data_IF_466164880332
#
_entry.id   IF_466164880332
#
_cell.length_a   1.000
_cell.length_b   1.000
_cell.length_c   1.000
_cell.angle_alpha   90.00
_cell.angle_beta   90.00
_cell.angle_gamma   90.00
#
_symmetry.space_group_name_H-M   'P 1'
#
loop_
_entity.id
_entity.type
_entity.pdbx_description
1 polymer ?
#
# COMPACT_ATOMS: atom_id res chain seq x y z
N UNK A 1 -0.25 3.93 13.21
CA UNK A 1 -0.17 2.12 13.97
C UNK A 1 -0.27 1.17 12.22
N UNK A 2 0.45 0.42 12.48
CA UNK A 2 0.51 -0.79 11.52
C UNK A 2 0.07 -1.70 12.14
N UNK A 3 -0.54 -2.46 10.96
CA UNK A 3 -1.34 -3.52 11.56
C UNK A 3 -1.58 -4.90 10.41
N UNK A 4 -1.37 -6.26 11.00
CA UNK A 4 -1.12 -7.08 10.55
C UNK A 4 -2.03 -8.10 10.29
N UNK A 5 -2.66 -8.01 8.82
CA UNK A 5 -3.91 -8.65 7.83
C UNK A 5 -3.80 -9.83 7.38
N UNK A 6 -5.15 -10.87 7.32
CA UNK A 6 -5.24 -11.78 7.14
C UNK A 6 -5.09 -11.66 5.14
N UNK A 7 -4.51 -11.92 4.09
CA UNK A 7 -4.22 -12.06 2.72
C UNK A 7 -5.70 -12.66 2.15
N UNK A 8 -5.94 -13.82 2.51
CA UNK A 8 -7.24 -14.58 2.70
C UNK A 8 -8.17 -13.78 2.67
N UNK A 9 -8.52 -13.20 4.01
CA UNK A 9 -9.90 -12.45 4.38
C UNK A 9 -9.82 -11.11 3.69
N UNK A 10 -8.73 -10.49 3.05
CA UNK A 10 -9.13 -9.29 2.31
C UNK A 10 -9.35 -9.26 0.88
N UNK A 11 -8.55 -10.79 0.58
CA UNK A 11 -9.61 -11.38 -0.83
C UNK A 11 -11.17 -11.46 -0.96
N UNK A 12 -11.75 -12.25 0.22
CA UNK A 12 -13.24 -12.10 0.00
C UNK A 12 -13.90 -11.01 0.71
N UNK A 13 -13.17 -9.77 1.08
CA UNK A 13 -13.54 -8.65 1.25
C UNK A 13 -13.68 -8.26 0.43
N UNK A 14 -12.98 -7.93 -0.60
CA UNK A 14 -12.70 -7.35 -1.98
C UNK A 14 -13.95 -7.99 -2.82
N UNK A 15 -14.05 -9.18 -2.75
CA UNK A 15 -15.30 -9.94 -3.38
C UNK A 15 -16.61 -9.80 -2.92
N UNK A 16 -17.03 -9.25 -2.03
CA UNK A 16 -18.02 -8.97 -0.96
C UNK A 16 -18.19 -7.72 -1.98
N UNK A 17 -17.20 -6.79 -1.40
CA UNK A 17 -17.51 -5.20 -1.42
C UNK A 17 -17.14 -5.18 -2.88
N UNK A 18 -17.08 -5.56 -3.89
CA UNK A 18 -17.50 -5.81 -5.08
C UNK A 18 -15.52 -4.63 -5.57
N UNK A 19 -15.10 -4.68 -4.99
CA UNK A 19 -13.67 -3.96 -5.06
C UNK A 19 -13.48 -2.85 -4.42
N UNK A 20 -14.29 -2.20 -3.98
CA UNK A 20 -14.66 -0.91 -3.03
C UNK A 20 -13.86 -1.35 -1.86
N UNK A 21 -13.17 -2.52 -1.14
CA UNK A 21 -12.37 -2.62 -0.14
C UNK A 21 -11.24 -2.62 -1.02
N UNK A 22 -10.54 -2.57 -2.37
CA UNK A 22 -9.26 -2.28 -2.92
C UNK A 22 -8.87 -1.16 -2.59
N UNK A 23 -9.73 0.03 -2.66
CA UNK A 23 -9.43 1.55 -2.40
C UNK A 23 -9.69 1.65 -1.21
N UNK A 24 -10.01 1.40 0.15
CA UNK A 24 -9.78 1.22 1.22
C UNK A 24 -8.58 0.87 1.29
N UNK A 25 -8.39 -0.28 1.24
CA UNK A 25 -6.90 -1.10 1.38
C UNK A 25 -5.74 -0.29 0.88
N UNK A 26 -5.53 0.52 -0.43
CA UNK A 26 -5.01 1.69 -0.96
C UNK A 26 -4.85 3.28 -0.15
N UNK A 27 -5.98 3.39 0.58
CA UNK A 27 -5.49 4.20 1.36
C UNK A 27 -4.60 4.09 2.83
N UNK A 28 -5.49 2.59 3.38
CA UNK A 28 -4.31 2.37 4.80
C UNK A 28 -3.20 1.69 5.16
N UNK A 29 -3.01 0.89 3.59
CA UNK A 29 -1.84 0.81 3.42
C UNK A 29 -0.67 2.05 3.11
N UNK A 30 -1.38 2.62 2.64
CA UNK A 30 -0.65 3.38 2.28
C UNK A 30 0.01 4.90 3.52
N UNK A 31 -1.30 5.29 4.53
CA UNK A 31 -1.21 5.46 5.51
C UNK A 31 0.07 4.83 7.04
N UNK A 32 0.02 3.61 6.48
CA UNK A 32 1.04 2.86 7.26
C UNK A 32 2.64 2.78 7.00
N UNK A 33 2.88 2.80 5.32
CA UNK A 33 3.75 2.93 4.64
C UNK A 33 4.37 4.16 5.40
N UNK A 34 3.36 5.56 5.41
CA UNK A 34 3.98 6.73 5.64
C UNK A 34 4.19 6.83 6.89
N UNK A 35 3.95 6.10 7.90
CA UNK A 35 3.89 6.07 9.50
C UNK A 35 5.41 5.25 9.59
N UNK A 36 5.64 4.04 8.77
CA UNK A 36 7.50 3.31 8.79
C UNK A 36 7.78 4.24 8.23
N UNK A 37 7.82 4.67 7.01
CA UNK A 37 8.45 5.94 6.04
C UNK A 37 9.20 7.19 6.50
N UNK A 38 8.24 7.55 7.73
CA UNK A 38 8.34 8.84 8.69
C UNK A 38 8.80 10.11 7.33
N UNK A 39 7.71 9.78 6.34
CA UNK A 39 7.67 10.85 5.44
C UNK A 39 6.63 11.63 5.15
N UNK A 40 6.50 12.82 5.64
CA UNK A 40 5.30 13.56 6.52
C UNK A 40 5.04 14.38 5.09
N UNK A 41 5.95 14.31 3.85
CA UNK A 41 5.30 14.68 2.55
C UNK A 41 4.30 13.90 2.26
N UNK A 42 3.87 12.42 2.01
CA UNK A 42 3.29 11.80 1.56
C UNK A 42 1.85 11.97 1.59
N UNK A 43 1.21 12.26 0.86
CA UNK A 43 -0.22 12.24 1.13
C UNK A 43 -1.58 11.39 0.44
N UNK A 44 -1.33 9.96 1.37
CA UNK A 44 -2.06 9.04 0.84
C UNK A 44 -4.06 9.64 0.71
N UNK A 45 -4.18 10.15 1.41
CA UNK A 45 -5.93 10.72 1.33
C UNK A 45 -5.69 11.55 -0.08
N UNK A 46 -4.68 12.42 -0.60
CA UNK A 46 -5.19 13.22 -1.96
C UNK A 46 -4.44 11.98 -2.86
N UNK A 47 -3.40 10.61 -2.55
CA UNK A 47 -3.63 10.01 -3.82
C UNK A 47 -4.62 8.69 -4.24
N UNK A 48 -5.19 8.51 -2.68
CA UNK A 48 -6.75 8.25 -3.01
C UNK A 48 -8.12 8.58 -3.46
N UNK A 49 -7.88 9.82 -3.72
CA UNK A 49 -8.91 10.49 -4.65
C UNK A 49 -8.34 10.95 -6.03
N UNK A 50 -7.50 10.91 -6.16
CA UNK A 50 -6.51 10.86 -8.14
C UNK A 50 -6.79 9.78 -8.48
N UNK A 51 -7.29 8.35 -7.25
CA UNK A 51 -7.66 7.49 -8.20
C UNK A 51 -8.37 7.06 -8.94
N UNK A 52 -9.42 8.61 -8.97
CA UNK A 52 -10.89 8.79 -9.34
C UNK A 52 -10.55 10.07 -10.52
N UNK A 53 -9.39 10.29 -11.42
CA UNK A 53 -8.90 11.45 -11.88
C UNK A 53 -8.30 11.05 -12.88
N UNK A 54 -9.07 11.29 -14.44
CA UNK A 54 -7.94 10.71 -15.31
C UNK A 54 -6.32 11.21 -15.56
N UNK A 55 -5.33 10.12 -15.21
CA UNK A 55 -4.07 10.42 -15.20
C UNK A 55 -3.62 10.66 -13.88
N UNK A 56 -4.50 10.79 -12.54
CA UNK A 56 -4.09 11.17 -11.23
C UNK A 56 -3.75 9.64 -10.75
N UNK A 57 -4.35 8.72 -11.29
CA UNK A 57 -4.52 7.02 -10.61
C UNK A 57 -3.17 6.87 -11.32
N UNK A 58 -1.92 7.50 -12.39
CA UNK A 58 -0.66 7.02 -12.56
C UNK A 58 0.10 7.66 -11.60
N UNK A 59 0.07 9.40 -11.47
CA UNK A 59 0.60 9.57 -10.34
C UNK A 59 0.22 9.26 -9.06
N UNK A 60 -0.88 8.80 -8.19
CA UNK A 60 -1.11 7.90 -7.06
C UNK A 60 0.00 6.72 -7.25
N UNK A 61 0.22 5.69 -8.46
CA UNK A 61 0.54 4.66 -8.33
C UNK A 61 2.42 5.30 -8.36
N UNK A 62 2.70 6.10 -9.08
CA UNK A 62 4.35 6.50 -8.74
C UNK A 62 4.45 6.85 -7.59
N UNK A 63 3.57 8.16 -6.91
CA UNK A 63 3.97 7.81 -5.54
C UNK A 63 3.79 7.07 -4.28
N UNK A 64 3.13 6.37 -4.29
CA UNK A 64 2.94 4.87 -3.90
C UNK A 64 4.15 4.46 -3.89
N UNK A 65 4.49 4.09 -5.16
CA UNK A 65 5.76 3.32 -5.30
C UNK A 65 7.12 3.92 -4.99
N UNK A 66 7.24 4.73 -4.66
CA UNK A 66 8.46 5.92 -4.49
C UNK A 66 8.25 5.36 -2.68
N UNK A 67 7.21 5.57 -1.70
CA UNK A 67 6.89 5.32 -0.88
C UNK A 67 6.87 4.56 -0.52
N UNK A 68 7.00 2.92 -0.93
CA UNK A 68 7.31 1.43 -0.88
C UNK A 68 8.65 1.28 -0.71
N UNK A 69 9.37 2.26 -1.60
CA UNK A 69 10.98 1.77 -1.89
C UNK A 69 11.69 2.62 -0.59
N UNK A 70 11.22 3.59 0.12
CA UNK A 70 12.10 3.95 0.89
C UNK A 70 11.27 3.23 2.42
N UNK A 71 10.41 2.11 2.17
CA UNK A 71 10.27 1.65 3.53
C UNK A 71 11.26 0.29 2.93
N UNK A 72 11.39 -0.36 1.82
CA UNK A 72 11.83 -1.39 1.67
C UNK A 72 12.88 -1.49 0.80
N UNK A 73 13.93 -1.13 0.95
CA UNK A 73 15.25 -0.39 -0.43
C UNK A 73 16.01 -1.51 -1.17
N UNK A 74 15.85 -2.62 -0.35
CA UNK A 74 16.31 -4.02 -0.82
C UNK A 74 15.54 -5.16 -1.31
N UNK A 75 14.00 -4.39 -1.50
CA UNK A 75 13.35 -5.73 -2.26
C UNK A 75 12.79 -5.35 -3.09
N UNK A 76 11.96 -4.53 -3.62
CA UNK A 76 11.56 -3.58 -4.77
C UNK A 76 11.62 -2.20 -5.04
N UNK A 77 12.64 -1.72 -6.15
CA UNK A 77 12.35 -0.44 -6.58
C UNK A 77 11.21 0.02 -6.91
N UNK A 78 11.16 1.56 -7.21
CA UNK A 78 10.31 2.25 -7.30
C UNK A 78 9.18 2.10 -8.41
N UNK A 79 10.70 1.71 -9.67
CA UNK A 79 10.14 1.73 -11.12
C UNK A 79 9.33 0.23 -11.54
N UNK A 80 9.76 -0.58 -10.56
CA UNK A 80 9.59 -2.21 -10.87
C UNK A 80 7.92 -2.26 -10.15
N UNK A 81 7.74 -1.60 -8.95
CA UNK A 81 6.51 -1.49 -8.52
C UNK A 81 5.38 -0.65 -9.28
N UNK A 82 6.01 0.45 -9.86
CA UNK A 82 5.31 1.23 -10.52
C UNK A 82 4.41 0.41 -11.77
N UNK A 83 5.82 0.03 -12.53
CA UNK A 83 5.74 -1.12 -14.06
C UNK A 83 4.29 -1.95 -13.46
N UNK A 84 4.51 -2.70 -12.32
CA UNK A 84 3.84 -3.58 -11.99
C UNK A 84 2.20 -3.85 -11.29
N UNK A 85 1.89 -2.08 -10.98
CA UNK A 85 0.83 -1.58 -10.83
C UNK A 85 -0.16 -1.54 -12.18
N UNK A 86 0.77 -0.99 -13.31
CA UNK A 86 0.04 -0.94 -14.67
C UNK A 86 -0.56 -2.24 -15.24
N UNK A 87 0.47 -3.18 -15.07
CA UNK A 87 0.66 -4.47 -15.48
C UNK A 87 -0.25 -5.28 -14.79
N UNK A 88 -0.25 -5.64 -13.71
CA UNK A 88 -0.91 -6.40 -12.93
C UNK A 88 -0.82 -5.69 -11.74
N UNK A 89 -1.81 -4.94 -11.27
CA UNK A 89 -2.45 -4.37 -9.51
C UNK A 89 -2.59 -5.33 -8.62
N UNK A 90 -2.67 -6.94 -8.85
CA UNK A 90 -3.11 -7.55 -7.50
C UNK A 90 -1.74 -8.24 -7.43
N UNK A 91 -0.86 -8.08 -8.01
CA UNK A 91 0.21 -8.79 -7.33
C UNK A 91 1.06 -7.12 -6.18
N UNK A 92 0.47 -6.85 -6.81
CA UNK A 92 1.36 -4.80 -6.04
C UNK A 92 0.89 -5.24 -4.50
N UNK A 93 0.01 -5.48 -4.63
CA UNK A 93 -1.59 -5.88 -3.28
C UNK A 93 -0.74 -6.81 -2.49
N UNK A 94 -0.81 -7.99 -2.79
CA UNK A 94 0.01 -9.10 -2.21
C UNK A 94 1.71 -8.80 -1.66
N UNK A 95 2.47 -8.05 -2.39
CA UNK A 95 3.64 -7.86 -2.34
C UNK A 95 3.98 -6.77 -1.05
N UNK A 96 3.01 -5.83 -1.02
CA UNK A 96 3.46 -4.81 0.08
C UNK A 96 2.45 -5.31 1.77
N UNK A 97 1.38 -5.91 1.19
CA UNK A 97 0.90 -6.31 2.19
C UNK A 97 1.79 -7.39 3.03
N UNK A 98 2.39 -8.23 2.33
CA UNK A 98 3.47 -9.02 2.48
C UNK A 98 4.13 -8.57 3.34
N UNK A 99 5.16 -7.47 3.18
CA UNK A 99 5.93 -6.96 3.76
C UNK A 99 5.75 -6.08 4.67
N UNK A 100 4.56 -5.40 5.08
CA UNK A 100 3.76 -4.51 6.09
C UNK A 100 3.70 -5.60 6.99
N UNK A 101 3.32 -7.22 6.73
CA UNK A 101 2.91 -7.81 8.01
C UNK A 101 3.92 -8.38 8.41
N UNK A 102 5.28 -8.43 7.84
CA UNK A 102 6.37 -8.79 8.42
C UNK A 102 7.08 -7.80 9.56
N UNK A 103 6.82 -6.69 8.88
CA UNK A 103 6.97 -5.40 9.50
C UNK A 103 6.51 -5.19 10.60
N UNK A 104 4.67 -5.34 10.87
CA UNK A 104 4.09 -5.75 11.80
C UNK A 104 4.39 -6.28 13.19
N UNK A 105 4.83 -7.87 12.91
CA UNK A 105 5.59 -8.39 13.73
C UNK A 105 7.01 -8.31 14.39
N UNK A 106 7.42 -7.13 13.81
CA UNK A 106 8.88 -7.06 14.19
C UNK A 106 8.91 -5.99 15.31
N UNK A 107 7.65 -4.89 15.41
CA UNK A 107 7.08 -4.39 16.39
C UNK A 107 6.69 -5.07 17.68
N UNK A 108 7.93 -5.40 18.38
CA UNK A 108 6.96 -5.89 19.68
C UNK A 108 6.36 -5.63 20.47
N UNK A 109 5.01 -6.17 20.64
CA UNK A 109 3.87 -5.48 21.29
C UNK A 109 3.81 -5.18 22.96
N UNK A 110 4.93 -3.65 22.69
CA UNK A 110 4.97 -3.47 24.08
C UNK A 110 5.35 -1.94 23.71
N UNK A 111 4.21 -0.98 23.77
CA UNK A 111 4.10 0.70 24.46
C UNK A 111 2.43 0.78 23.83
N UNK A 112 1.87 0.22 24.30
CA UNK A 112 0.77 0.89 25.44
C UNK A 112 0.53 0.88 26.72
#
# INVERSE_FOLDING_TARGET
MIKKRNMLGQVGLVIITFGIYAIYWFFKISEEMKFVGKDANASPGLWTILLFIPFGAFYSYYKFSELYEKISPDHFNKWLLFVLWLVFSPAVWFIVQNEMNKKAEQIPAISV
#
